data_IF_644951563254
#
_entry.id   IF_644951563254
#
_cell.length_a   1.000
_cell.length_b   1.000
_cell.length_c   1.000
_cell.angle_alpha   90.00
_cell.angle_beta   90.00
_cell.angle_gamma   90.00
#
_symmetry.space_group_name_H-M   'P 1'
#
loop_
_entity.id
_entity.type
_entity.pdbx_description
1 polymer ?
#
# COMPACT_ATOMS: atom_id res chain seq x y z
N UNK A 1 1.40 -8.77 17.69
CA UNK A 1 0.94 -9.66 16.10
C UNK A 1 1.93 -10.67 15.90
N UNK A 2 1.16 -11.88 15.72
CA UNK A 2 1.81 -12.93 15.75
C UNK A 2 1.17 -13.45 14.44
N UNK A 3 1.88 -15.04 14.25
CA UNK A 3 1.19 -16.61 13.89
C UNK A 3 0.41 -16.79 14.78
N UNK A 4 -0.12 -18.14 13.69
CA UNK A 4 -1.32 -18.31 14.22
C UNK A 4 -0.99 -19.68 15.18
N UNK A 5 -0.35 -19.17 16.22
CA UNK A 5 0.19 -20.42 17.09
C UNK A 5 -0.96 -20.30 18.57
N UNK A 6 -1.20 -21.20 18.96
CA UNK A 6 -1.98 -21.90 19.93
C UNK A 6 -1.61 -21.62 21.32
N UNK A 7 0.22 -21.36 21.40
CA UNK A 7 0.56 -21.80 22.63
C UNK A 7 1.26 -20.33 22.34
N UNK A 8 1.81 -19.98 21.80
CA UNK A 8 2.34 -18.27 21.87
C UNK A 8 0.77 -17.34 22.20
N UNK A 9 -0.68 -17.70 22.05
CA UNK A 9 -1.99 -17.61 22.17
C UNK A 9 -2.01 -17.37 24.19
N UNK A 10 -2.18 -19.17 24.19
CA UNK A 10 -2.09 -19.12 25.73
C UNK A 10 -1.17 -18.56 26.19
N UNK A 11 -0.06 -18.47 26.22
CA UNK A 11 1.05 -18.00 27.06
C UNK A 11 0.95 -16.62 27.30
N UNK A 12 0.78 -15.49 26.15
CA UNK A 12 -0.09 -14.25 26.35
C UNK A 12 -0.82 -13.82 27.47
N UNK A 13 -2.01 -14.77 26.48
CA UNK A 13 -3.66 -14.56 27.80
C UNK A 13 -3.14 -15.13 28.82
N UNK A 14 -2.49 -16.41 29.24
CA UNK A 14 -2.10 -16.63 31.11
C UNK A 14 -0.92 -15.07 31.31
N UNK A 15 0.02 -14.52 30.78
CA UNK A 15 1.21 -13.40 31.20
C UNK A 15 -0.19 -12.18 31.47
N UNK A 16 -0.75 -11.83 30.12
CA UNK A 16 -1.35 -10.48 29.90
C UNK A 16 -2.52 -10.29 30.45
N UNK A 17 -2.89 -11.47 30.55
CA UNK A 17 -4.74 -11.21 30.89
C UNK A 17 -5.62 -11.44 29.57
N UNK A 18 -6.73 -12.08 29.59
CA UNK A 18 -7.73 -11.98 28.73
C UNK A 18 -8.55 -11.27 27.95
N UNK A 19 -9.59 -11.16 27.58
CA UNK A 19 -10.33 -10.24 26.58
C UNK A 19 -10.37 -9.15 27.48
N UNK A 20 -10.36 -9.04 28.73
CA UNK A 20 -10.39 -8.07 29.71
C UNK A 20 -9.23 -6.85 29.77
N UNK A 21 -8.10 -7.32 29.03
CA UNK A 21 -7.08 -6.13 29.09
C UNK A 21 -6.77 -5.92 28.15
N UNK A 22 -6.49 -4.74 28.72
CA UNK A 22 -5.48 -3.93 27.51
C UNK A 22 -4.88 -4.37 26.27
N UNK A 23 -4.33 -5.58 26.64
CA UNK A 23 -3.30 -6.23 25.67
C UNK A 23 -4.26 -7.21 25.13
N UNK A 24 -3.68 -7.07 23.49
CA UNK A 24 -4.67 -7.40 22.55
C UNK A 24 -3.94 -8.41 21.48
N UNK A 25 -4.09 -9.85 21.57
CA UNK A 25 -3.33 -10.90 20.38
C UNK A 25 -3.76 -9.77 18.80
N UNK A 26 -2.81 -10.09 17.95
CA UNK A 26 -3.25 -9.54 16.55
C UNK A 26 -2.69 -10.69 15.92
N UNK A 27 -3.63 -11.40 14.90
CA UNK A 27 -2.76 -11.92 13.71
C UNK A 27 -2.29 -11.56 12.42
N UNK A 28 -1.12 -12.48 12.04
CA UNK A 28 -0.38 -11.62 10.77
C UNK A 28 -1.69 -11.79 10.05
N UNK A 29 -2.25 -10.68 8.69
CA UNK A 29 -2.62 -10.69 7.94
C UNK A 29 -1.69 -11.28 7.09
N UNK A 30 -0.42 -11.57 6.59
CA UNK A 30 0.60 -12.14 6.01
C UNK A 30 0.11 -13.64 6.08
N UNK A 31 -0.06 -13.83 6.54
CA UNK A 31 0.33 -15.64 7.60
C UNK A 31 -1.50 -16.09 6.55
N UNK A 32 -2.59 -15.46 6.92
CA UNK A 32 -3.48 -15.45 6.84
C UNK A 32 -3.99 -15.41 5.25
N UNK A 33 -3.09 -14.33 4.65
CA UNK A 33 -3.28 -14.45 3.14
C UNK A 33 -2.49 -15.76 2.37
N UNK A 34 -1.55 -16.08 3.02
CA UNK A 34 -0.51 -17.13 2.10
C UNK A 34 -1.26 -18.59 2.56
N UNK A 35 -1.94 -18.78 3.99
CA UNK A 35 -2.61 -19.87 3.62
C UNK A 35 -4.07 -19.76 3.12
N UNK A 36 -4.53 -18.75 3.41
CA UNK A 36 -5.68 -18.67 1.85
C UNK A 36 -5.58 -18.34 0.34
N UNK A 37 -4.19 -18.49 0.63
CA UNK A 37 -3.67 -18.28 -1.06
C UNK A 37 -3.29 -20.23 -1.27
N UNK A 38 -2.49 -20.35 -0.75
CA UNK A 38 -2.12 -22.17 -0.74
C UNK A 38 -4.01 -22.84 -0.58
N UNK A 39 -5.21 -22.54 -0.50
CA UNK A 39 -6.20 -22.95 -0.57
C UNK A 39 -6.95 -22.77 -1.69
N UNK A 40 -6.69 -21.91 -2.28
CA UNK A 40 -7.12 -21.15 -3.57
C UNK A 40 -6.39 -21.61 -4.97
N UNK A 41 -5.23 -22.41 -4.57
CA UNK A 41 -4.53 -23.32 -6.13
C UNK A 41 -5.31 -24.00 -5.91
N UNK A 42 -6.83 -24.72 -5.04
CA UNK A 42 -7.45 -26.30 -5.90
C UNK A 42 -8.54 -25.76 -6.13
N UNK A 43 -8.80 -23.96 -6.20
CA UNK A 43 -10.26 -23.73 -7.23
C UNK A 43 -9.89 -23.25 -8.43
N UNK A 44 -10.49 -23.03 -9.05
CA UNK A 44 -10.79 -22.20 -10.76
C UNK A 44 -10.32 -20.99 -10.29
N UNK A 45 -9.77 -20.49 -11.38
CA UNK A 45 -8.82 -19.19 -11.52
C UNK A 45 -9.82 -17.98 -10.92
N UNK A 46 -11.37 -18.05 -11.41
CA UNK A 46 -12.18 -17.06 -11.28
C UNK A 46 -12.54 -16.92 -9.80
N UNK A 47 -12.63 -18.28 -8.84
CA UNK A 47 -13.26 -18.16 -7.59
C UNK A 47 -12.01 -18.17 -6.68
N UNK A 48 -10.81 -18.45 -7.02
CA UNK A 48 -9.50 -17.96 -6.46
C UNK A 48 -9.25 -16.50 -6.37
N UNK A 49 -9.70 -15.86 -7.27
CA UNK A 49 -9.31 -14.67 -7.86
C UNK A 49 -10.43 -13.68 -6.45
N UNK A 50 -11.86 -14.36 -7.03
CA UNK A 50 -13.00 -14.04 -5.56
C UNK A 50 -12.17 -13.79 -4.62
N UNK A 51 -12.20 -14.63 -4.33
CA UNK A 51 -11.52 -14.88 -2.86
C UNK A 51 -10.46 -14.51 -2.20
N UNK A 52 -9.66 -14.22 -2.96
CA UNK A 52 -8.25 -13.19 -2.45
C UNK A 52 -8.72 -11.32 -2.48
N UNK A 53 -9.79 -11.29 -3.80
CA UNK A 53 -10.35 -9.61 -3.72
C UNK A 53 -11.06 -9.63 -2.14
N UNK A 54 -12.02 -10.42 -2.20
CA UNK A 54 -12.99 -10.28 -0.73
C UNK A 54 -11.80 -10.47 0.70
N UNK A 55 -10.55 -11.00 0.50
CA UNK A 55 -9.61 -11.63 1.73
C UNK A 55 -8.69 -10.05 1.65
N UNK A 56 -8.94 -9.17 0.46
CA UNK A 56 -8.86 -7.90 0.93
C UNK A 56 -9.55 -7.02 2.00
N UNK A 57 -10.78 -6.80 0.48
CA UNK A 57 -11.63 -5.92 1.37
C UNK A 57 -12.32 -6.29 2.59
N UNK A 58 -11.80 -7.19 3.25
CA UNK A 58 -12.18 -7.38 4.67
C UNK A 58 -11.20 -7.16 5.80
N UNK A 59 -9.33 -7.26 5.15
CA UNK A 59 -8.66 -7.24 5.98
C UNK A 59 -8.35 -5.09 5.78
N UNK A 60 -9.42 -4.80 4.85
CA UNK A 60 -9.08 -3.34 4.64
C UNK A 60 -10.51 -2.39 5.51
N UNK A 61 -11.21 -3.15 5.85
CA UNK A 61 -12.41 -2.90 6.44
C UNK A 61 -12.19 -1.55 7.60
N UNK A 62 -12.93 -0.75 7.80
CA UNK A 62 -12.74 0.64 8.61
C UNK A 62 -12.46 0.67 10.00
N UNK A 63 -13.69 -0.03 10.04
CA UNK A 63 -13.95 -0.86 11.77
C UNK A 63 -14.74 -1.84 11.45
N UNK A 64 -15.00 -2.39 12.78
CA UNK A 64 -15.80 -4.16 13.01
C UNK A 64 -17.22 -3.85 12.42
N UNK A 65 -17.95 -3.06 12.31
CA UNK A 65 -19.48 -3.34 11.70
C UNK A 65 -19.46 -3.01 10.16
N UNK A 66 -18.59 -2.18 9.63
CA UNK A 66 -18.41 -2.62 8.21
C UNK A 66 -17.57 -3.56 7.69
N UNK A 67 -16.74 -4.05 8.13
CA UNK A 67 -16.35 -5.47 8.34
C UNK A 67 -17.35 -6.77 8.60
N UNK A 68 -18.32 -6.66 10.22
CA UNK A 68 -19.40 -7.44 10.05
C UNK A 68 -20.50 -7.41 8.88
N UNK A 69 -20.61 -6.55 8.03
CA UNK A 69 -21.29 -6.20 7.42
C UNK A 69 -20.83 -7.33 5.64
N UNK A 70 -19.88 -6.66 5.55
CA UNK A 70 -19.26 -7.25 4.43
C UNK A 70 -18.91 -8.79 4.69
N UNK A 71 -18.56 -8.85 5.59
CA UNK A 71 -18.45 -10.42 5.72
C UNK A 71 -19.72 -11.66 6.29
N UNK A 72 -20.64 -11.14 5.74
CA UNK A 72 -21.98 -11.48 5.53
C UNK A 72 -22.21 -11.27 3.91
N UNK A 73 -21.91 -10.66 3.27
CA UNK A 73 -22.35 -10.07 2.09
C UNK A 73 -21.19 -11.30 1.50
N UNK A 74 -19.66 -11.57 1.67
CA UNK A 74 -18.87 -12.26 1.29
C UNK A 74 -19.25 -13.46 1.48
N UNK A 75 -19.64 -14.27 2.61
CA UNK A 75 -20.42 -15.48 2.63
C UNK A 75 -21.61 -15.76 2.14
N UNK A 76 -22.48 -14.87 1.79
CA UNK A 76 -23.58 -14.76 0.99
C UNK A 76 -23.21 -15.28 -0.25
N UNK A 77 -22.14 -14.38 -1.09
CA UNK A 77 -21.64 -14.68 -2.33
C UNK A 77 -21.15 -15.99 -2.61
N UNK A 78 -20.47 -16.43 -1.54
CA UNK A 78 -19.63 -17.83 -1.50
C UNK A 78 -20.83 -18.88 -1.72
N UNK A 79 -21.80 -18.88 -0.55
CA UNK A 79 -22.64 -19.61 -0.95
C UNK A 79 -23.38 -20.02 -2.07
N UNK A 80 -23.13 -18.69 -2.92
CA UNK A 80 -24.01 -19.39 -4.49
C UNK A 80 -23.14 -20.10 -5.54
N UNK A 81 -21.82 -20.46 -4.54
CA UNK A 81 -20.92 -21.37 -5.58
C UNK A 81 -20.53 -22.52 -4.65
N UNK A 82 -21.24 -23.53 -5.33
CA UNK A 82 -20.74 -24.88 -4.49
C UNK A 82 -19.40 -25.36 -4.84
N UNK A 83 -18.46 -24.73 -5.60
CA UNK A 83 -17.48 -24.96 -5.34
C UNK A 83 -16.48 -24.35 -4.76
N UNK A 84 -16.93 -23.24 -4.11
CA UNK A 84 -16.53 -22.68 -2.48
C UNK A 84 -17.07 -23.20 -1.34
N UNK A 85 -17.75 -24.26 -1.03
CA UNK A 85 -18.67 -24.56 0.24
C UNK A 85 -17.31 -25.13 1.25
N UNK A 86 -15.76 -26.49 -0.01
CA UNK A 86 -15.23 -26.51 1.56
C UNK A 86 -14.21 -25.63 2.04
N UNK A 87 -14.24 -24.10 0.86
CA UNK A 87 -13.02 -23.23 1.14
C UNK A 87 -13.90 -22.32 2.61
N UNK A 88 -15.21 -22.19 2.14
CA UNK A 88 -15.76 -21.41 3.31
C UNK A 88 -15.96 -21.95 4.38
N UNK A 89 -16.43 -23.25 4.53
CA UNK A 89 -16.37 -24.18 5.85
C UNK A 89 -14.70 -24.00 6.26
N UNK A 90 -13.65 -24.10 5.54
CA UNK A 90 -12.23 -24.01 5.80
C UNK A 90 -12.23 -22.66 6.59
N UNK A 91 -12.45 -21.42 6.04
CA UNK A 91 -12.43 -19.59 6.24
C UNK A 91 -13.25 -19.78 7.95
N UNK A 92 -14.38 -19.93 7.77
CA UNK A 92 -14.87 -20.11 9.05
C UNK A 92 -14.22 -21.12 10.01
N UNK A 93 -13.88 -21.93 10.32
CA UNK A 93 -12.85 -22.06 11.38
C UNK A 93 -11.59 -21.49 11.62
N UNK A 94 -10.76 -21.41 10.47
CA UNK A 94 -9.29 -20.98 10.85
C UNK A 94 -9.46 -19.55 10.77
N UNK A 95 -9.89 -18.63 9.44
CA UNK A 95 -10.12 -17.20 9.55
C UNK A 95 -10.93 -16.61 10.76
N UNK A 96 -11.70 -17.28 11.00
CA UNK A 96 -12.71 -16.38 11.59
C UNK A 96 -12.84 -17.33 13.16
N UNK A 97 -12.10 -17.73 13.56
CA UNK A 97 -11.32 -18.27 14.89
C UNK A 97 -11.47 -17.15 15.94
N UNK A 98 -12.70 -17.16 16.98
CA UNK A 98 -12.16 -16.17 18.50
C UNK A 98 -10.77 -15.97 18.47
N UNK A 99 -10.25 -16.76 18.59
CA UNK A 99 -8.58 -16.57 18.84
C UNK A 99 -7.68 -15.87 17.75
N UNK A 100 -8.27 -16.09 16.37
CA UNK A 100 -7.31 -15.76 15.16
C UNK A 100 -7.91 -15.40 14.27
N UNK A 101 -8.69 -14.25 14.65
CA UNK A 101 -9.64 -13.56 13.96
C UNK A 101 -9.05 -11.86 13.73
N UNK A 102 -8.51 -11.50 14.57
CA UNK A 102 -7.95 -10.20 14.60
C UNK A 102 -7.18 -10.06 13.71
N UNK A 103 -6.87 -10.14 12.47
CA UNK A 103 -6.18 -9.57 11.44
C UNK A 103 -6.36 -8.38 10.36
N UNK A 104 -7.57 -8.20 10.50
CA UNK A 104 -7.83 -6.95 9.79
C UNK A 104 -7.00 -5.18 10.46
N UNK A 105 -7.00 -4.33 9.14
CA UNK A 105 -6.58 -2.97 9.41
C UNK A 105 -7.06 -2.09 10.63
N UNK A 106 -7.92 -2.04 11.35
CA UNK A 106 -9.24 -1.04 11.90
C UNK A 106 -8.66 -2.05 13.29
N UNK A 107 -7.87 -2.98 13.89
CA UNK A 107 -7.12 -3.27 15.14
C UNK A 107 -6.11 -2.82 15.46
N UNK A 108 -5.27 -2.10 14.41
CA UNK A 108 -4.39 -1.71 14.63
C UNK A 108 -4.27 -0.37 14.22
N UNK A 109 -3.84 1.09 15.12
CA UNK A 109 -3.45 2.57 14.76
C UNK A 109 -3.37 2.67 12.99
N UNK A 110 -3.61 3.65 12.38
CA UNK A 110 -3.21 3.86 11.67
C UNK A 110 -1.43 4.24 11.74
N UNK A 111 -0.77 4.05 10.75
CA UNK A 111 1.27 3.77 10.92
C UNK A 111 1.23 2.55 11.48
N UNK A 112 0.61 2.01 12.25
CA UNK A 112 1.11 0.69 12.87
C UNK A 112 1.23 -0.50 11.59
N UNK A 113 1.98 -1.34 12.15
CA UNK A 113 2.55 -2.62 11.09
C UNK A 113 1.10 -3.68 11.25
N UNK A 114 -0.08 -3.50 10.31
CA UNK A 114 -0.99 -4.30 9.96
C UNK A 114 -0.36 -5.37 9.52
N UNK A 115 0.70 -6.02 9.67
CA UNK A 115 1.57 -7.19 8.76
C UNK A 115 2.80 -7.62 9.62
N UNK A 116 2.93 -8.88 9.72
CA UNK A 116 4.48 -8.81 9.92
C UNK A 116 5.38 -8.69 9.17
N UNK A 117 5.24 -8.02 8.31
CA UNK A 117 6.64 -8.31 6.73
C UNK A 117 7.58 -7.60 7.40
N UNK A 118 7.78 -6.16 8.23
CA UNK A 118 9.17 -6.07 8.82
C UNK A 118 10.00 -7.20 9.64
N UNK A 119 9.31 -7.97 10.24
CA UNK A 119 9.60 -9.61 10.41
C UNK A 119 10.01 -10.67 9.79
N UNK A 120 9.25 -10.31 8.56
CA UNK A 120 9.47 -11.27 7.54
C UNK A 120 10.63 -11.21 6.50
N UNK A 121 10.95 -9.96 6.87
CA UNK A 121 11.69 -9.02 5.95
C UNK A 121 12.95 -9.27 6.52
N UNK A 122 13.08 -9.41 7.79
CA UNK A 122 14.21 -9.09 8.29
C UNK A 122 14.40 -10.34 8.54
N UNK A 123 13.97 -11.40 8.76
CA UNK A 123 14.17 -13.24 8.65
C UNK A 123 14.88 -13.55 7.39
N UNK A 124 14.52 -12.60 6.69
CA UNK A 124 14.92 -13.21 4.55
C UNK A 124 16.30 -12.20 4.76
N UNK A 125 16.41 -11.88 5.02
CA UNK A 125 17.84 -11.15 5.45
C UNK A 125 18.32 -11.68 5.76
N UNK A 126 18.48 -12.28 7.40
CA UNK A 126 19.31 -13.18 8.30
C UNK A 126 19.49 -14.57 7.51
N UNK A 127 18.12 -14.76 6.92
CA UNK A 127 18.50 -16.16 6.29
C UNK A 127 19.96 -15.61 4.42
N UNK A 128 19.50 -14.85 4.22
CA UNK A 128 20.55 -14.16 2.93
C UNK A 128 21.54 -14.09 3.29
N UNK A 129 21.93 -13.08 4.26
CA UNK A 129 23.18 -12.55 4.75
C UNK A 129 24.04 -12.88 6.05
N UNK A 130 23.49 -13.88 6.55
CA UNK A 130 24.08 -14.41 8.01
C UNK A 130 24.11 -15.70 7.74
N UNK A 131 22.75 -16.43 7.24
CA UNK A 131 23.27 -17.84 7.38
C UNK A 131 23.12 -18.62 5.81
N UNK A 132 23.65 -17.72 5.42
CA UNK A 132 23.80 -17.52 3.86
C UNK A 132 22.46 -18.79 3.24
N UNK A 133 21.67 -19.01 3.48
CA UNK A 133 20.26 -20.24 3.49
C UNK A 133 20.84 -21.99 3.83
N UNK A 134 21.78 -21.59 4.59
CA UNK A 134 22.30 -23.24 5.29
C UNK A 134 21.72 -23.26 6.64
N UNK A 135 21.46 -24.36 7.04
CA UNK A 135 21.40 -24.88 8.24
C UNK A 135 22.23 -24.81 9.31
N UNK A 136 22.81 -23.79 10.56
CA UNK A 136 23.31 -23.79 11.08
C UNK A 136 22.94 -24.80 12.73
N UNK A 137 24.18 -24.83 13.25
CA UNK A 137 23.91 -25.49 15.27
C UNK A 137 23.82 -24.21 15.37
N UNK A 138 23.13 -24.44 16.64
CA UNK A 138 22.43 -23.28 17.22
C UNK A 138 23.62 -22.20 18.12
N UNK A 139 24.56 -23.50 18.71
CA UNK A 139 25.43 -22.26 19.08
C UNK A 139 26.56 -21.33 17.82
N UNK A 140 26.53 -22.23 16.76
CA UNK A 140 27.40 -21.31 15.86
C UNK A 140 26.17 -20.01 14.94
N UNK A 141 24.98 -19.89 15.34
CA UNK A 141 23.83 -19.68 14.95
C UNK A 141 23.84 -18.09 15.97
N UNK A 142 23.93 -18.57 16.97
CA UNK A 142 23.99 -17.73 18.11
C UNK A 142 25.43 -17.07 18.35
N UNK A 143 26.74 -17.28 17.69
CA UNK A 143 27.52 -16.45 17.14
C UNK A 143 27.44 -15.83 16.18
N UNK A 144 26.77 -15.77 15.11
CA UNK A 144 26.52 -14.92 13.71
C UNK A 144 25.58 -13.89 13.73
N UNK A 145 24.20 -14.55 15.09
CA UNK A 145 24.20 -13.23 15.45
C UNK A 145 24.46 -12.08 15.93
N UNK A 146 25.09 -12.96 16.66
CA UNK A 146 25.85 -11.60 17.81
C UNK A 146 26.56 -10.91 16.90
N UNK A 147 27.66 -11.15 16.06
CA UNK A 147 28.34 -10.57 15.38
C UNK A 147 26.95 -9.16 14.44
N UNK A 148 25.88 -9.89 13.72
CA UNK A 148 24.77 -8.78 13.19
C UNK A 148 24.48 -7.59 14.61
N UNK A 149 24.40 -8.59 15.30
CA UNK A 149 23.96 -7.31 16.81
C UNK A 149 24.75 -6.15 16.42
N UNK A 150 25.83 -6.54 16.77
CA UNK A 150 27.11 -5.20 16.79
C UNK A 150 27.03 -4.98 15.77
N UNK A 151 27.14 -5.07 14.33
CA UNK A 151 27.23 -4.45 13.23
C UNK A 151 25.73 -3.91 13.45
N UNK A 152 24.76 -3.83 13.40
CA UNK A 152 23.38 -3.68 13.39
C UNK A 152 23.33 -2.26 14.46
N UNK A 153 23.89 -2.71 16.09
CA UNK A 153 24.03 -1.44 16.93
C UNK A 153 25.09 -0.49 16.73
N UNK A 154 25.93 -0.78 15.61
CA UNK A 154 26.79 0.60 15.41
C UNK A 154 25.88 1.30 14.48
N UNK A 155 24.88 0.82 13.44
CA UNK A 155 24.20 1.90 12.65
C UNK A 155 23.11 2.63 12.90
N UNK A 156 23.68 4.01 13.30
CA UNK A 156 22.80 5.06 13.99
C UNK A 156 21.54 4.80 12.61
N UNK A 157 20.36 4.09 12.86
CA UNK A 157 19.41 4.44 11.98
C UNK A 157 18.26 5.33 13.14
N UNK A 158 17.80 6.72 12.42
CA UNK A 158 16.88 6.99 13.39
C UNK A 158 15.36 6.19 13.71
N UNK A 159 14.99 6.21 14.68
CA UNK A 159 13.70 5.48 14.88
C UNK A 159 12.69 6.92 14.26
N UNK A 160 11.74 6.38 13.34
CA UNK A 160 10.70 7.16 12.86
C UNK A 160 9.51 7.02 13.93
N UNK A 161 9.16 8.50 14.02
CA UNK A 161 8.00 9.00 15.24
C UNK A 161 7.14 9.42 14.39
N UNK A 162 7.02 9.27 13.08
CA UNK A 162 6.10 9.66 11.79
C UNK A 162 6.13 8.69 10.73
N UNK A 163 4.85 8.72 10.18
CA UNK A 163 4.81 7.92 8.82
C UNK A 163 5.62 8.46 7.83
N UNK A 164 6.72 7.86 7.46
CA UNK A 164 7.70 8.11 6.22
C UNK A 164 7.14 7.19 4.71
N UNK A 165 7.29 8.44 4.18
CA UNK A 165 6.81 7.78 2.08
C UNK A 165 8.04 6.47 2.47
N UNK A 166 7.94 5.47 2.06
CA UNK A 166 8.70 4.80 2.13
C UNK A 166 9.45 4.14 -0.13
N UNK A 167 10.58 4.01 0.34
CA UNK A 167 10.85 4.08 -1.70
C UNK A 167 10.28 3.57 -2.69
N UNK A 168 9.86 2.65 -2.01
CA UNK A 168 8.53 2.29 -2.70
C UNK A 168 7.22 2.63 -3.24
N UNK A 169 6.97 3.53 -2.39
CA UNK A 169 5.52 4.50 -2.58
C UNK A 169 5.94 5.65 -3.38
N UNK A 170 6.82 5.95 -2.99
CA UNK A 170 7.42 7.49 -3.64
C UNK A 170 8.16 6.66 -5.21
N UNK A 171 8.66 5.57 -5.61
CA UNK A 171 8.61 5.41 -6.97
C UNK A 171 7.41 5.15 -7.75
N UNK A 172 6.41 4.59 -6.55
CA UNK A 172 4.93 4.26 -7.34
C UNK A 172 4.48 5.40 -7.50
N UNK A 173 4.37 6.67 -6.77
CA UNK A 173 3.74 7.39 -6.75
C UNK A 173 3.98 8.28 -8.47
N UNK A 174 5.49 8.51 -8.64
CA UNK A 174 6.14 9.25 -10.07
C UNK A 174 5.74 8.32 -10.59
N UNK A 175 5.72 6.93 -10.87
CA UNK A 175 5.80 6.12 -12.24
C UNK A 175 3.98 6.43 -12.31
N UNK A 176 3.12 6.67 -11.21
CA UNK A 176 1.83 6.75 -11.56
C UNK A 176 1.54 8.03 -12.70
N UNK A 177 2.38 9.26 -11.76
CA UNK A 177 2.23 10.35 -12.77
C UNK A 177 2.70 10.43 -13.92
N UNK A 178 3.71 10.10 -14.06
CA UNK A 178 4.45 9.74 -15.63
C UNK A 178 3.16 9.18 -16.33
N UNK A 179 2.60 8.40 -16.29
CA UNK A 179 2.17 7.05 -16.75
C UNK A 179 0.72 8.50 -17.04
N UNK A 180 0.18 8.75 -16.57
CA UNK A 180 -1.02 10.19 -16.56
C UNK A 180 -1.77 9.45 -15.30
N UNK A 181 -1.77 8.34 -15.00
CA UNK A 181 -2.61 7.59 -14.23
C UNK A 181 -2.54 8.37 -12.31
N UNK A 182 -2.13 8.99 -12.03
CA UNK A 182 -2.34 9.73 -11.04
C UNK A 182 -2.15 11.44 -11.44
N UNK A 183 -3.30 12.08 -11.13
CA UNK A 183 -3.73 13.34 -11.13
C UNK A 183 -4.37 14.19 -10.47
N UNK A 184 -4.04 15.91 -10.55
CA UNK A 184 -5.34 16.25 -9.81
C UNK A 184 -6.63 16.17 -10.25
N UNK A 185 -7.46 16.29 -9.98
CA UNK A 185 -9.16 16.67 -10.75
C UNK A 185 -9.61 17.78 -10.97
N UNK A 186 -9.42 18.77 -12.14
CA UNK A 186 -9.74 19.44 -12.07
C UNK A 186 -11.18 20.04 -13.05
N UNK A 187 -12.38 21.06 -12.67
CA UNK A 187 -13.42 20.75 -13.04
C UNK A 187 -12.64 21.43 -15.04
N UNK A 188 -14.23 20.84 -15.50
CA UNK A 188 -14.04 21.84 -17.02
C UNK A 188 -14.29 23.09 -16.80
N UNK A 189 -13.71 24.40 -17.58
CA UNK A 189 -14.23 25.67 -17.60
C UNK A 189 -15.90 25.70 -17.72
N UNK A 190 -16.25 24.87 -18.40
CA UNK A 190 -17.52 24.86 -18.88
C UNK A 190 -18.52 23.59 -18.01
N UNK A 191 -18.35 23.12 -17.10
CA UNK A 191 -18.95 22.58 -15.91
C UNK A 191 -19.64 24.06 -14.81
N UNK A 192 -20.73 23.04 -14.50
CA UNK A 192 -21.84 23.77 -13.50
C UNK A 192 -20.38 24.00 -12.26
N UNK A 193 -19.68 22.98 -11.92
CA UNK A 193 -18.84 23.08 -10.74
C UNK A 193 -17.93 24.25 -10.57
N UNK A 194 -17.64 24.56 -12.24
CA UNK A 194 -16.71 25.67 -11.90
C UNK A 194 -17.38 26.92 -12.18
N UNK A 195 -18.55 26.91 -12.60
CA UNK A 195 -19.31 28.01 -12.37
C UNK A 195 -19.83 28.34 -11.14
N UNK A 196 -20.45 27.10 -10.33
CA UNK A 196 -20.85 27.28 -9.05
C UNK A 196 -19.43 27.85 -7.87
N UNK A 197 -18.64 27.73 -8.60
CA UNK A 197 -17.13 28.38 -7.45
C UNK A 197 -17.03 27.71 -6.45
N UNK A 198 -16.30 27.01 -6.50
CA UNK A 198 -15.49 26.84 -5.02
C UNK A 198 -14.69 28.14 -4.95
N UNK A 199 -15.51 29.27 -4.68
CA UNK A 199 -14.58 30.81 -4.65
C UNK A 199 -13.96 30.31 -3.59
N UNK A 200 -12.52 29.86 -3.91
CA UNK A 200 -11.91 30.54 -2.95
C UNK A 200 -11.79 31.30 -2.11
N UNK A 201 -12.30 31.39 -0.63
CA UNK A 201 -12.03 31.86 0.15
C UNK A 201 -10.69 31.82 0.34
N UNK A 202 -9.39 32.21 0.67
CA UNK A 202 -8.51 32.19 0.38
C UNK A 202 -7.59 31.41 1.38
N UNK A 203 -9.03 30.29 2.09
CA UNK A 203 -8.20 29.26 3.25
C UNK A 203 -8.36 27.83 2.40
N UNK A 204 -8.47 27.64 1.02
CA UNK A 204 -9.57 26.50 0.16
C UNK A 204 -8.44 25.97 -0.20
N UNK A 205 -6.72 26.51 -0.14
CA UNK A 205 -5.55 26.03 -0.60
C UNK A 205 -5.12 24.40 -0.36
N UNK A 206 -5.11 23.93 0.56
CA UNK A 206 -5.30 23.00 1.39
C UNK A 206 -6.13 21.25 0.98
N UNK A 207 -6.66 21.45 0.11
CA UNK A 207 -7.50 20.27 -0.43
C UNK A 207 -7.39 20.14 -1.58
N UNK A 208 -7.10 18.96 -2.14
CA UNK A 208 -6.59 18.55 -3.34
C UNK A 208 -7.21 17.29 -4.01
N UNK A 209 -7.97 17.05 -4.72
CA UNK A 209 -8.67 16.33 -5.20
C UNK A 209 -7.80 15.16 -6.18
N UNK A 210 -7.19 14.19 -5.91
CA UNK A 210 -6.69 13.14 -6.60
C UNK A 210 -6.99 11.90 -7.19
N UNK A 211 -6.87 11.64 -8.22
CA UNK A 211 -7.58 10.67 -9.14
C UNK A 211 -6.30 9.97 -9.39
N UNK A 212 -6.76 8.37 -8.71
CA UNK A 212 -5.38 7.38 -8.90
C UNK A 212 -6.52 6.45 -10.00
N UNK A 213 -5.95 6.17 -11.12
CA UNK A 213 -6.37 5.18 -12.45
C UNK A 213 -5.57 4.28 -12.30
N UNK A 214 -6.28 2.96 -12.62
CA UNK A 214 -5.52 1.53 -12.39
C UNK A 214 -3.99 1.60 -13.05
N UNK A 215 -3.24 0.74 -13.44
CA UNK A 215 -2.00 0.91 -13.90
C UNK A 215 -2.61 -0.43 -14.80
N UNK A 216 -2.21 -0.11 -16.40
CA UNK A 216 -2.52 -1.47 -17.29
C UNK A 216 -1.67 -2.58 -17.12
N UNK A 217 -2.54 -4.09 -17.16
CA UNK A 217 -1.77 -4.98 -16.56
C UNK A 217 -1.03 -5.61 -17.95
N UNK A 218 0.35 -6.23 -17.74
CA UNK A 218 0.63 -6.79 -18.95
C UNK A 218 0.89 -8.28 -18.70
N UNK A 219 1.15 -9.28 -19.61
CA UNK A 219 1.09 -10.64 -19.17
C UNK A 219 2.42 -10.65 -19.60
N UNK A 220 3.06 -11.68 -18.82
CA UNK A 220 4.58 -11.44 -18.82
C UNK A 220 4.69 -13.19 -18.69
N UNK A 221 4.87 -13.67 -20.11
CA UNK A 221 4.62 -14.53 -20.50
C UNK A 221 5.93 -15.09 -20.09
N UNK A 222 7.15 -14.96 -19.95
CA UNK A 222 8.25 -15.77 -18.75
C UNK A 222 8.25 -16.29 -17.30
N UNK A 223 6.76 -15.26 -17.11
CA UNK A 223 6.73 -15.94 -15.51
C UNK A 223 4.95 -16.22 -15.38
N UNK A 224 4.46 -16.13 -16.61
CA UNK A 224 3.37 -16.94 -17.17
C UNK A 224 2.14 -16.12 -15.97
N UNK A 225 2.53 -14.43 -15.71
CA UNK A 225 1.26 -13.96 -14.89
C UNK A 225 1.30 -12.33 -15.09
N UNK A 226 -0.07 -11.78 -15.13
CA UNK A 226 0.27 -10.30 -15.22
C UNK A 226 0.88 -9.66 -14.34
N UNK A 227 1.30 -8.34 -14.65
CA UNK A 227 2.02 -7.60 -13.97
C UNK A 227 1.97 -5.89 -14.25
N UNK A 228 1.25 -5.10 -13.61
CA UNK A 228 1.36 -3.44 -13.50
C UNK A 228 2.60 -3.08 -15.10
N UNK A 229 2.00 -2.75 -15.82
CA UNK A 229 2.84 -1.62 -16.97
C UNK A 229 3.38 -0.56 -16.16
N UNK A 230 4.07 -0.58 -14.84
CA UNK A 230 5.07 -0.18 -14.22
C UNK A 230 6.00 -0.71 -13.83
N UNK A 231 7.61 0.53 -13.39
CA UNK A 231 8.67 0.09 -13.32
C UNK A 231 8.47 -1.36 -12.18
N UNK A 232 9.38 -2.14 -12.37
CA UNK A 232 9.32 -3.57 -11.18
C UNK A 232 9.12 -2.93 -9.86
N UNK A 233 10.49 -1.69 -9.44
CA UNK A 233 10.39 -1.58 -8.22
C UNK A 233 8.96 -0.68 -8.00
N UNK A 234 7.88 -0.14 -8.38
CA UNK A 234 7.00 0.41 -8.38
C UNK A 234 5.77 0.05 -8.40
N UNK A 235 5.75 -1.41 -8.51
CA UNK A 235 4.70 -2.52 -8.89
C UNK A 235 3.87 -2.99 -7.89
N UNK A 236 2.53 -3.23 -7.33
CA UNK A 236 1.61 -3.85 -6.68
C UNK A 236 1.20 -4.94 -6.89
N UNK A 237 0.82 -5.93 -6.05
CA UNK A 237 -0.12 -6.62 -6.42
C UNK A 237 -1.48 -6.24 -6.72
N UNK A 238 -2.26 -7.02 -7.91
CA UNK A 238 -3.68 -6.88 -8.29
C UNK A 238 -4.50 -6.08 -6.70
N UNK A 239 -4.55 -7.26 -5.43
CA UNK A 239 -5.41 -6.15 -4.89
C UNK A 239 -5.08 -5.20 -3.73
N UNK A 240 -3.83 -5.55 -3.79
CA UNK A 240 -3.24 -4.23 -3.12
C UNK A 240 -3.15 -2.85 -3.62
N UNK A 241 -3.35 -3.31 -4.65
CA UNK A 241 -3.03 -2.00 -5.92
C UNK A 241 -4.61 -1.37 -6.23
N UNK A 242 -5.73 -2.47 -5.78
CA UNK A 242 -6.71 -1.70 -6.14
C UNK A 242 -7.55 -1.19 -4.47
N UNK A 243 -6.54 -1.19 -3.40
CA UNK A 243 -7.22 -0.14 -2.13
C UNK A 243 -6.66 1.01 -2.40
N UNK A 244 -6.18 1.43 -3.39
CA UNK A 244 -5.94 2.94 -3.57
C UNK A 244 -7.43 3.24 -4.46
N UNK A 245 -8.07 2.67 -4.80
CA UNK A 245 -9.02 3.07 -5.74
C UNK A 245 -10.05 2.50 -5.46
N UNK A 246 -10.63 1.73 -4.80
CA UNK A 246 -11.93 0.90 -4.30
C UNK A 246 -12.53 2.27 -3.41
N UNK A 247 -13.80 2.26 -3.98
CA UNK A 247 -14.76 3.53 -3.77
C UNK A 247 -14.18 4.75 -3.83
N UNK A 248 -13.26 5.48 -4.62
CA UNK A 248 -12.96 6.49 -5.04
C UNK A 248 -13.98 7.10 -5.73
N UNK A 249 -14.20 8.50 -5.01
CA UNK A 249 -15.28 8.95 -6.12
C UNK A 249 -15.13 9.27 -7.37
N UNK A 250 -16.10 9.93 -7.96
CA UNK A 250 -15.65 10.06 -9.70
C UNK A 250 -14.94 11.53 -9.89
N UNK A 251 -14.72 12.28 -8.92
CA UNK A 251 -13.70 13.45 -8.53
C UNK A 251 -12.48 13.23 -8.04
N UNK A 252 -12.15 12.15 -7.44
CA UNK A 252 -11.33 11.61 -6.97
C UNK A 252 -11.06 11.73 -5.26
N UNK A 253 -9.84 11.52 -5.05
CA UNK A 253 -10.26 11.57 -3.03
C UNK A 253 -9.65 12.69 -2.65
N UNK A 254 -10.46 13.64 -1.84
CA UNK A 254 -10.52 14.67 -1.16
C UNK A 254 -9.33 13.97 -0.58
N UNK A 255 -7.79 14.75 -0.35
CA UNK A 255 -7.15 14.73 0.16
C UNK A 255 -6.39 16.12 0.92
N UNK A 256 -6.77 16.02 2.42
CA UNK A 256 -5.99 17.15 2.81
C UNK A 256 -4.62 17.26 3.05
N UNK A 257 -3.75 18.49 2.89
CA UNK A 257 -2.78 18.37 2.58
C UNK A 257 -2.34 19.36 3.81
N UNK A 258 -3.44 19.90 4.63
CA UNK A 258 -2.29 20.56 5.87
C UNK A 258 -2.68 19.34 7.15
N UNK A 259 -3.64 18.66 7.04
CA UNK A 259 -3.62 17.63 7.84
C UNK A 259 -3.12 16.11 7.48
N UNK A 260 -2.12 16.26 6.52
CA UNK A 260 -2.03 15.00 6.06
C UNK A 260 -2.79 14.04 5.57
N UNK A 261 -4.25 14.27 5.66
CA UNK A 261 -4.79 12.74 5.17
C UNK A 261 -5.25 12.35 3.83
N UNK A 262 -5.70 11.75 3.83
CA UNK A 262 -5.81 10.73 2.85
C UNK A 262 -7.07 9.74 2.91
N UNK A 263 -8.20 10.39 2.55
CA UNK A 263 -9.72 8.98 2.66
C UNK A 263 -9.33 7.52 1.86
N UNK A 264 -8.40 7.76 1.53
CA UNK A 264 -8.38 5.78 0.43
C UNK A 264 -7.94 5.13 1.66
N UNK A 265 -8.11 3.96 1.44
CA UNK A 265 -8.14 2.78 1.54
C UNK A 265 -6.34 2.53 2.37
N UNK A 266 -5.41 2.49 1.44
CA UNK A 266 -4.24 2.70 1.42
C UNK A 266 -3.90 3.65 2.41
N UNK A 267 -4.10 4.61 2.61
CA UNK A 267 -3.63 5.55 3.89
C UNK A 267 -4.12 5.17 4.79
N UNK A 268 -5.78 4.99 5.45
CA UNK A 268 -6.12 4.04 6.54
C UNK A 268 -5.40 3.34 7.25
N UNK A 269 -4.36 2.21 6.36
CA UNK A 269 -3.56 1.21 7.02
C UNK A 269 -2.46 1.51 7.19
N UNK A 270 -1.76 2.58 6.32
CA UNK A 270 -0.30 3.08 6.84
C UNK A 270 -0.25 4.43 6.83
N UNK A 271 -1.08 5.21 6.86
CA UNK A 271 -1.26 6.67 6.79
C UNK A 271 -0.33 7.11 5.81
N UNK A 272 0.07 6.74 5.01
CA UNK A 272 0.79 7.24 3.69
C UNK A 272 0.48 6.76 2.55
N UNK A 273 0.15 7.13 1.30
CA UNK A 273 -0.46 7.03 0.34
C UNK A 273 -0.10 7.63 -1.05
N UNK A 274 -0.17 6.83 -2.23
CA UNK A 274 -0.13 7.65 -3.19
C UNK A 274 -0.24 9.32 -3.51
N UNK A 275 -2.28 9.43 -3.21
CA UNK A 275 -2.73 10.71 -3.22
C UNK A 275 -2.00 11.16 -2.40
N UNK A 276 -1.58 11.47 -1.05
CA UNK A 276 -1.05 12.00 -0.03
C UNK A 276 0.41 12.62 -0.71
N UNK A 277 0.69 11.84 -1.12
CA UNK A 277 2.79 12.10 -1.51
C UNK A 277 2.01 13.02 -3.37
N UNK A 278 1.23 12.40 -3.84
CA UNK A 278 0.96 13.83 -5.29
C UNK A 278 0.54 14.83 -4.84
N UNK A 279 -0.09 15.04 -3.77
CA UNK A 279 -0.92 15.83 -3.14
C UNK A 279 0.39 17.13 -3.11
N UNK A 280 0.92 16.80 -1.85
CA UNK A 280 2.16 17.24 -1.58
C UNK A 280 2.99 17.38 -1.93
N UNK A 281 3.37 16.68 -3.23
CA UNK A 281 4.42 17.61 -4.23
C UNK A 281 3.68 18.14 -5.30
N UNK A 282 2.19 18.19 -5.66
CA UNK A 282 1.38 19.46 -6.27
C UNK A 282 1.34 20.78 -6.06
N UNK A 283 0.85 20.71 -4.31
CA UNK A 283 1.54 21.97 -3.42
C UNK A 283 2.81 22.60 -3.59
N UNK A 284 3.96 21.67 -3.40
CA UNK A 284 5.08 22.69 -3.57
C UNK A 284 5.36 22.18 -1.39
N UNK A 285 5.47 21.41 -1.29
CA UNK A 285 6.20 20.31 -0.21
C UNK A 285 6.38 19.19 -0.61
N UNK A 286 8.15 19.08 -0.63
CA UNK A 286 8.70 17.56 -0.52
C UNK A 286 9.07 17.18 -1.46
N UNK A 287 10.26 17.23 -1.92
CA UNK A 287 10.83 16.05 -3.25
C UNK A 287 11.06 14.40 -2.58
N UNK A 288 11.48 13.94 -3.44
CA UNK A 288 11.36 12.24 -3.16
C UNK A 288 12.53 11.98 -1.85
N UNK A 289 12.89 12.92 -1.34
CA UNK A 289 13.70 13.32 0.01
C UNK A 289 13.08 13.65 1.00
N UNK A 290 11.83 14.28 1.02
CA UNK A 290 11.46 15.13 2.10
C UNK A 290 11.52 16.41 2.21
N UNK A 291 12.30 17.00 0.94
CA UNK A 291 12.61 18.40 1.10
C UNK A 291 11.70 19.29 0.47
N UNK A 292 11.30 20.67 1.06
CA UNK A 292 10.17 21.57 0.49
C UNK A 292 10.99 22.16 -0.86
N UNK A 293 9.84 22.34 -1.93
CA UNK A 293 10.28 22.27 -3.51
C UNK A 293 9.29 23.54 -3.77
N UNK A 294 9.91 24.78 -4.40
CA UNK A 294 9.24 25.43 -5.36
C UNK A 294 8.07 25.40 -6.10
N UNK A 295 7.10 24.92 -6.17
CA UNK A 295 6.21 24.53 -7.42
C UNK A 295 5.58 25.80 -7.91
N UNK A 296 6.08 26.23 -9.39
CA UNK A 296 5.12 27.13 -10.12
C UNK A 296 3.67 27.25 -10.63
N UNK A 297 2.75 27.59 -9.54
CA UNK A 297 1.57 27.29 -9.90
C UNK A 297 0.54 28.24 -11.09
N UNK A 298 1.57 28.88 -11.90
CA UNK A 298 1.18 30.06 -12.97
C UNK A 298 0.33 29.42 -13.95
N UNK A 299 -0.35 29.76 -14.65
CA UNK A 299 -1.30 29.28 -15.71
C UNK A 299 -0.44 29.05 -16.68
N UNK A 300 1.25 29.03 -16.88
CA UNK A 300 1.71 28.67 -18.04
C UNK A 300 2.22 26.80 -17.35
N UNK A 301 1.48 25.91 -16.65
CA UNK A 301 1.76 24.82 -16.00
C UNK A 301 1.91 23.82 -17.64
N UNK A 302 0.60 24.13 -17.97
CA UNK A 302 0.82 23.14 -19.41
C UNK A 302 1.64 23.33 -20.42
N UNK A 303 2.43 23.80 -20.80
CA UNK A 303 3.15 24.36 -21.40
C UNK A 303 4.72 23.31 -21.07
N UNK A 304 4.89 23.58 -19.91
CA UNK A 304 6.29 22.59 -19.69
C UNK A 304 6.05 21.15 -19.06
N UNK A 305 4.46 20.33 -19.12
CA UNK A 305 4.38 19.16 -19.37
C UNK A 305 4.23 19.04 -20.66
N UNK A 306 4.08 19.50 -21.41
CA UNK A 306 3.74 19.34 -23.28
C UNK A 306 5.46 19.33 -23.68
N UNK A 307 6.41 19.85 -23.17
CA UNK A 307 7.77 20.68 -23.77
C UNK A 307 8.39 18.92 -22.93
N UNK A 308 8.46 17.87 -23.68
CA UNK A 308 10.00 17.07 -23.55
C UNK A 308 10.51 17.82 -24.76
N UNK A 309 11.30 18.43 -24.44
CA UNK A 309 12.96 18.67 -25.25
C UNK A 309 13.67 18.06 -24.18
N UNK A 310 14.00 16.76 -25.46
CA UNK A 310 15.05 16.12 -25.15
C UNK A 310 15.99 17.34 -24.67
N UNK A 311 16.54 17.31 -23.05
CA UNK A 311 17.86 17.67 -22.68
C UNK A 311 18.84 16.87 -23.45
N UNK A 312 19.29 17.71 -24.32
CA UNK A 312 20.61 17.30 -25.25
C UNK A 312 21.48 18.31 -26.11
N UNK A 313 22.23 18.41 -26.38
CA UNK A 313 22.82 18.86 -27.86
C UNK A 313 21.90 18.89 -28.98
N UNK A 314 22.22 19.78 -30.00
CA UNK A 314 21.33 19.65 -31.04
C UNK A 314 22.63 18.71 -31.74
N UNK A 315 21.32 18.19 -32.59
CA UNK A 315 22.22 16.92 -33.27
C UNK A 315 23.12 17.09 -34.81
N UNK A 316 22.95 18.20 -35.05
CA UNK A 316 23.88 18.74 -36.01
C UNK A 316 24.95 20.29 -35.41
N UNK A 317 25.99 19.91 -35.44
CA UNK A 317 26.90 21.30 -35.10
C UNK A 317 26.73 22.32 -36.91
N UNK A 318 26.37 23.19 -36.84
CA UNK A 318 26.05 23.99 -37.83
C UNK A 318 27.43 25.45 -37.34
N UNK A 319 27.60 25.87 -38.39
CA UNK A 319 29.15 26.96 -38.33
C UNK A 319 27.95 28.26 -37.43
N UNK A 320 28.89 28.93 -36.77
CA UNK A 320 28.38 29.58 -35.40
C UNK A 320 27.94 31.41 -36.14
N UNK A 321 28.00 31.20 -37.85
CA UNK A 321 28.45 32.35 -38.15
C UNK A 321 26.92 32.05 -39.62
N UNK A 322 26.30 32.76 -39.70
CA UNK A 322 25.68 33.49 -40.82
C UNK A 322 24.62 34.14 -40.34
N UNK A 323 25.03 35.76 -40.85
CA UNK A 323 24.26 36.92 -40.77
C UNK A 323 23.62 37.33 -42.05
N UNK A 324 22.40 37.12 -42.10
CA UNK A 324 21.33 37.57 -43.20
C UNK A 324 20.34 36.90 -43.19
#
# INVERSE_FOLDING_TARGET
MGDADSAQWNALHTVFGGEDSSFRVLMCYFQVAKKVYEKTRALSTEAGATVLRHLHELHYARNERDYNKQLADVQEEWGKWPKLATFAAYFKRVGLNERMWRWQCFHTSIDFAATNNPCETYNASLKRDVTLRRKMKVGALGDRLRILCRAKSVRALPFLTAPAFDDRLTRRANALARAGLLREHRPGRNSIEFLLGNTAEEGTGELINAIALPAPRVYDVYEKRSREGLPVTAQLGVETARMEQLEMPTTGWEVDVAARTCPCRAFFKGGCCVHLLYALGDVGGVDTFGRETLVYRGPKKKKRARVSQAAGRPAHNGPALTVE
#
